data_IF_406252847422
#
_entry.id   IF_406252847422
#
_cell.length_a   1.000
_cell.length_b   1.000
_cell.length_c   1.000
_cell.angle_alpha   90.00
_cell.angle_beta   90.00
_cell.angle_gamma   90.00
#
_symmetry.space_group_name_H-M   'P 1'
#
loop_
_entity.id
_entity.type
_entity.pdbx_description
1 polymer ?
#
# COMPACT_ATOMS: atom_id res chain seq x y z
N UNK A 1 -2.20 4.52 23.05
CA UNK A 1 -2.55 4.37 21.36
C UNK A 1 -1.36 4.22 20.45
N UNK A 2 -0.51 5.27 20.72
CA UNK A 2 0.78 5.02 19.95
C UNK A 2 2.07 3.83 20.01
N UNK A 3 1.31 2.63 20.51
CA UNK A 3 1.88 1.15 20.07
C UNK A 3 0.98 0.28 19.46
N UNK A 4 -0.05 0.95 19.46
CA UNK A 4 -1.11 0.20 18.24
C UNK A 4 -0.63 0.65 17.09
N UNK A 5 -0.10 2.06 16.57
CA UNK A 5 -0.14 3.03 15.19
C UNK A 5 1.25 2.45 14.83
N UNK A 6 2.69 1.94 15.60
CA UNK A 6 3.76 1.33 15.34
C UNK A 6 3.15 -0.49 15.06
N UNK A 7 2.40 -0.69 15.91
CA UNK A 7 1.85 -2.37 15.60
C UNK A 7 1.53 -2.49 13.88
N UNK A 8 0.87 -1.65 13.87
CA UNK A 8 0.05 -1.24 12.18
C UNK A 8 0.91 -1.24 11.30
N UNK A 9 2.16 -0.15 11.44
CA UNK A 9 2.83 0.34 10.79
C UNK A 9 4.22 -0.77 10.44
N UNK A 10 4.47 -1.87 11.69
CA UNK A 10 5.42 -3.17 11.35
C UNK A 10 4.31 -4.39 10.68
N UNK A 11 3.57 -4.47 11.10
CA UNK A 11 2.38 -5.41 10.51
C UNK A 11 1.91 -5.49 8.89
N UNK A 12 2.21 -3.74 8.32
CA UNK A 12 1.96 -4.04 6.79
C UNK A 12 3.33 -4.43 6.16
N UNK A 13 4.74 -3.75 6.56
CA UNK A 13 5.72 -3.84 6.52
C UNK A 13 5.50 -5.69 6.24
N UNK A 14 5.34 -6.78 7.65
CA UNK A 14 5.11 -7.72 7.23
C UNK A 14 4.46 -8.71 6.06
N UNK A 15 3.37 -7.93 5.82
CA UNK A 15 2.22 -8.65 5.22
C UNK A 15 2.97 -8.32 3.39
N UNK A 16 3.67 -7.19 3.42
CA UNK A 16 4.35 -7.14 2.11
C UNK A 16 5.47 -7.55 1.90
N UNK A 17 5.63 -8.47 2.76
CA UNK A 17 7.18 -8.95 2.67
C UNK A 17 6.83 -10.46 2.41
N UNK A 18 5.39 -10.93 3.20
CA UNK A 18 4.69 -12.15 2.69
C UNK A 18 4.54 -12.22 1.15
N UNK A 19 3.48 -11.10 1.03
CA UNK A 19 3.39 -11.12 -0.68
C UNK A 19 4.22 -10.83 -1.85
N UNK A 20 5.73 -10.44 -0.85
CA UNK A 20 6.77 -10.98 -1.93
C UNK A 20 7.12 -11.78 -2.22
N UNK A 21 7.19 -12.54 -1.36
CA UNK A 21 8.30 -13.58 -1.12
C UNK A 21 7.41 -15.20 -1.72
N UNK A 22 5.99 -15.16 -1.19
CA UNK A 22 5.14 -16.04 -1.40
C UNK A 22 4.38 -16.15 -3.44
N UNK A 23 3.60 -17.06 -3.79
CA UNK A 23 2.38 -17.42 -4.44
C UNK A 23 1.49 -16.52 -4.02
N UNK A 24 0.94 -15.41 -4.94
CA UNK A 24 -0.47 -14.74 -3.98
C UNK A 24 -1.43 -14.33 -5.69
N UNK A 25 -2.18 -14.09 -4.57
CA UNK A 25 -3.43 -13.69 -6.30
C UNK A 25 -3.60 -12.41 -5.89
N UNK A 26 -4.39 -11.95 -6.99
CA UNK A 26 -4.05 -10.84 -7.36
C UNK A 26 -5.35 -9.85 -5.75
N UNK A 27 -6.20 -10.82 -5.77
CA UNK A 27 -7.32 -10.38 -4.25
C UNK A 27 -6.63 -10.04 -3.09
N UNK A 28 -6.04 -10.77 -3.07
CA UNK A 28 -4.41 -10.60 -1.73
C UNK A 28 -4.05 -9.16 -1.75
N UNK A 29 -3.57 -8.87 -3.03
CA UNK A 29 -2.80 -7.67 -3.62
C UNK A 29 -3.75 -6.26 -3.26
N UNK A 30 -5.11 -6.48 -3.60
CA UNK A 30 -5.95 -5.85 -3.54
C UNK A 30 -6.10 -5.20 -2.19
N UNK A 31 -6.36 -6.10 -1.28
CA UNK A 31 -6.40 -6.30 -0.18
C UNK A 31 -5.15 -6.02 0.75
N UNK A 32 -4.37 -6.21 0.22
CA UNK A 32 -3.19 -5.33 1.17
C UNK A 32 -2.97 -3.75 0.56
N UNK A 33 -3.40 -3.67 -0.90
CA UNK A 33 -3.70 -1.49 -1.37
C UNK A 33 -4.61 -1.08 -0.46
N UNK A 34 -5.56 -2.02 -0.82
CA UNK A 34 -6.66 -1.38 0.63
C UNK A 34 -6.24 -0.74 1.83
N UNK A 35 -5.25 -1.93 2.50
CA UNK A 35 -5.11 -2.06 4.44
C UNK A 35 -3.90 -0.44 4.10
N UNK A 36 -2.87 -0.36 2.67
CA UNK A 36 -2.19 0.38 3.07
C UNK A 36 -2.39 1.99 2.75
N UNK A 37 -3.59 2.23 1.98
CA UNK A 37 -4.35 3.56 2.05
C UNK A 37 -5.20 3.74 3.33
N UNK A 38 -5.86 2.69 4.29
CA UNK A 38 -6.37 3.14 5.57
C UNK A 38 -5.36 3.46 6.34
N UNK A 39 -4.39 2.89 6.26
CA UNK A 39 -3.51 3.39 6.91
C UNK A 39 -2.51 4.72 7.01
N UNK A 40 -2.43 4.51 5.90
CA UNK A 40 -1.78 5.73 5.49
C UNK A 40 -2.31 7.01 5.58
N UNK A 41 -4.25 6.97 5.26
CA UNK A 41 -4.98 7.89 5.73
C UNK A 41 -5.09 8.06 7.28
N UNK A 42 -4.94 6.80 7.92
CA UNK A 42 -5.26 7.01 9.30
C UNK A 42 -4.12 8.38 10.10
N UNK A 43 -2.56 7.81 9.18
CA UNK A 43 -1.55 8.63 9.82
C UNK A 43 -1.43 10.16 9.59
N UNK A 44 -1.86 10.44 8.41
CA UNK A 44 -2.06 11.89 7.91
C UNK A 44 -3.24 12.01 8.97
N UNK A 45 -4.03 11.47 9.33
CA UNK A 45 -5.00 12.30 9.88
C UNK A 45 -4.32 12.32 11.77
N UNK A 46 -3.49 11.58 12.20
CA UNK A 46 -3.23 11.66 13.46
C UNK A 46 -1.83 12.75 13.68
N UNK A 47 -1.01 12.81 12.37
CA UNK A 47 0.31 13.35 12.52
C UNK A 47 -0.05 14.78 12.41
N UNK A 48 0.33 15.58 12.99
CA UNK A 48 0.24 16.96 12.79
C UNK A 48 2.35 17.54 12.85
N UNK A 49 3.45 17.14 12.48
CA UNK A 49 4.38 17.32 12.44
C UNK A 49 4.87 16.89 10.65
N UNK A 50 5.44 18.24 10.40
CA UNK A 50 4.99 18.42 8.85
C UNK A 50 6.57 17.64 8.20
N UNK A 51 7.18 17.38 9.14
CA UNK A 51 8.75 16.26 8.68
C UNK A 51 8.05 15.36 8.63
N UNK A 52 7.07 14.61 9.48
CA UNK A 52 6.51 13.10 9.53
C UNK A 52 5.94 12.97 7.90
N UNK A 53 5.25 14.32 8.27
CA UNK A 53 3.94 13.95 7.19
C UNK A 53 4.70 13.73 5.64
N UNK A 54 5.77 14.73 5.66
CA UNK A 54 6.79 14.43 4.52
C UNK A 54 6.87 13.06 3.77
N UNK A 55 7.31 12.16 4.85
CA UNK A 55 7.34 10.60 4.41
C UNK A 55 6.24 9.81 4.51
N UNK A 56 5.37 10.16 4.98
CA UNK A 56 3.64 9.79 4.88
C UNK A 56 3.48 10.21 3.41
N UNK A 57 3.13 11.00 2.81
CA UNK A 57 2.76 11.71 1.52
C UNK A 57 3.65 10.40 0.58
N UNK A 58 4.92 10.42 0.57
CA UNK A 58 5.98 9.69 -0.11
C UNK A 58 5.42 8.01 -0.44
N UNK A 59 4.94 7.99 0.67
CA UNK A 59 4.15 6.06 0.40
C UNK A 59 3.33 5.92 -0.61
N UNK A 60 3.49 5.53 -1.98
CA UNK A 60 2.81 5.01 -2.67
C UNK A 60 1.67 4.69 -3.20
N UNK A 61 1.00 4.66 -3.59
CA UNK A 61 -0.57 3.80 -3.95
C UNK A 61 -0.47 2.85 -4.47
N UNK A 62 -1.03 1.97 -4.49
CA UNK A 62 -0.79 0.40 -4.95
C UNK A 62 -2.08 0.46 -6.19
N UNK A 63 -1.72 1.45 -7.35
CA UNK A 63 -2.57 1.01 -7.95
C UNK A 63 -2.40 0.22 -8.87
N UNK A 64 -3.28 -1.33 -9.09
CA UNK A 64 -3.51 -1.98 -10.14
C UNK A 64 -4.08 -1.69 -11.77
N UNK A 65 -4.59 -0.78 -11.66
CA UNK A 65 -5.65 -0.25 -12.53
C UNK A 65 -4.92 0.83 -13.76
N UNK A 66 -3.52 1.02 -13.75
CA UNK A 66 -2.84 1.68 -14.68
C UNK A 66 -2.47 1.34 -15.93
N UNK A 67 -3.25 0.88 -16.76
CA UNK A 67 -3.51 1.84 -18.16
C UNK A 67 -4.49 2.14 -18.51
N UNK A 68 -5.51 2.97 -18.12
CA UNK A 68 -6.30 3.82 -18.33
C UNK A 68 -6.27 4.81 -17.79
N UNK A 69 -5.61 5.95 -18.45
CA UNK A 69 -5.67 7.83 -17.98
C UNK A 69 -7.37 8.07 -18.83
N UNK A 70 -7.66 9.26 -18.44
CA UNK A 70 -7.13 10.09 -16.87
C UNK A 70 -7.91 11.05 -15.89
N UNK A 71 -7.06 11.09 -15.36
CA UNK A 71 -7.51 12.28 -14.44
C UNK A 71 -8.73 12.79 -13.56
N UNK A 72 -8.52 12.28 -11.91
CA UNK A 72 -9.60 12.91 -11.24
C UNK A 72 -9.44 12.15 -10.09
N UNK A 73 -9.43 12.98 -8.78
CA UNK A 73 -9.52 12.38 -7.53
C UNK A 73 -11.05 11.20 -7.39
N UNK A 74 -10.66 10.00 -7.01
CA UNK A 74 -11.78 9.32 -6.74
C UNK A 74 -12.02 8.16 -7.70
N UNK A 75 -11.72 7.10 -7.55
CA UNK A 75 -12.35 5.71 -8.44
C UNK A 75 -11.53 4.55 -8.63
N UNK A 76 -11.00 3.94 -7.76
CA UNK A 76 -10.30 2.03 -7.70
C UNK A 76 -10.86 1.16 -7.11
N UNK A 77 -12.14 1.36 -6.98
CA UNK A 77 -12.74 0.33 -6.07
C UNK A 77 -13.61 -0.17 -6.55
N UNK A 78 -14.28 0.80 -7.58
CA UNK A 78 -15.16 0.35 -8.73
C UNK A 78 -15.27 -0.60 -9.61
N UNK A 79 -14.33 -0.99 -9.65
CA UNK A 79 -14.16 -2.29 -10.99
C UNK A 79 -13.59 -3.60 -10.35
N UNK A 80 -13.75 -4.15 -8.96
CA UNK A 80 -13.76 -5.44 -8.44
C UNK A 80 -14.46 -6.50 -9.06
N UNK A 81 -15.34 -5.74 -10.13
CA UNK A 81 -16.35 -7.24 -11.31
C UNK A 81 -16.88 -6.71 -12.26
N UNK A 82 -15.87 -6.17 -13.32
CA UNK A 82 -16.44 -5.95 -14.24
C UNK A 82 -15.42 -6.77 -15.52
N UNK A 83 -15.38 -7.81 -15.80
CA UNK A 83 -14.72 -8.46 -16.81
C UNK A 83 -14.05 -9.74 -16.94
N UNK A 84 -14.82 -10.94 -16.82
CA UNK A 84 -14.92 -12.33 -16.87
C UNK A 84 -14.01 -12.56 -17.99
N UNK A 85 -13.14 -13.44 -18.30
CA UNK A 85 -12.63 -13.79 -19.50
C UNK A 85 -11.60 -13.17 -20.40
N UNK A 86 -10.36 -14.41 -19.60
CA UNK A 86 -8.88 -14.01 -21.23
C UNK A 86 -7.73 -12.75 -20.63
N UNK A 87 -6.84 -13.75 -19.38
CA UNK A 87 -5.94 -13.15 -19.32
C UNK A 87 -4.35 -13.70 -18.31
N UNK A 88 -5.00 -15.45 -18.06
CA UNK A 88 -3.21 -16.05 -17.12
C UNK A 88 -2.35 -15.19 -17.36
N UNK A 89 -2.11 -14.82 -18.69
CA UNK A 89 -0.68 -14.29 -19.17
C UNK A 89 -0.20 -12.87 -18.64
N UNK A 90 -1.13 -12.15 -18.36
CA UNK A 90 -0.97 -10.84 -17.81
C UNK A 90 -1.26 -10.90 -16.96
N UNK A 91 -1.90 -11.71 -15.88
CA UNK A 91 -2.15 -12.01 -14.37
C UNK A 91 -0.72 -11.91 -13.75
N UNK A 92 0.04 -12.74 -14.42
CA UNK A 92 1.39 -13.22 -14.13
C UNK A 92 2.25 -11.84 -13.70
N UNK A 93 1.96 -10.91 -14.76
CA UNK A 93 2.68 -10.12 -15.19
C UNK A 93 2.51 -8.90 -14.07
N UNK A 94 1.41 -8.64 -14.18
CA UNK A 94 0.20 -8.01 -13.41
C UNK A 94 0.85 -7.79 -11.77
N UNK A 95 0.79 -9.41 -11.16
CA UNK A 95 1.46 -9.65 -10.11
C UNK A 95 2.82 -9.27 -9.90
N UNK A 96 3.70 -9.37 -10.86
CA UNK A 96 5.40 -9.45 -10.63
C UNK A 96 5.33 -7.76 -10.73
N UNK A 97 4.88 -6.86 -11.18
CA UNK A 97 4.93 -5.70 -11.45
C UNK A 97 3.88 -5.16 -10.03
N UNK A 98 3.29 -5.83 -9.59
CA UNK A 98 2.69 -5.29 -7.95
C UNK A 98 3.73 -5.57 -7.02
N UNK A 99 4.74 -6.74 -6.89
CA UNK A 99 5.17 -7.07 -6.32
C UNK A 99 6.76 -6.04 -6.41
N UNK A 100 7.16 -4.77 -7.00
CA UNK A 100 8.02 -3.77 -6.69
C UNK A 100 7.48 -3.15 -6.38
N UNK A 101 6.32 -2.48 -6.69
CA UNK A 101 5.30 -1.53 -6.21
C UNK A 101 5.33 -1.52 -3.78
N UNK A 102 4.92 -3.17 -4.22
CA UNK A 102 4.68 -3.55 -2.55
C UNK A 102 5.66 -3.65 -1.90
N UNK A 103 7.16 -3.72 -2.74
CA UNK A 103 9.06 -3.68 -2.28
C UNK A 103 8.73 -2.09 -1.89
N UNK A 104 8.36 -1.42 -2.65
CA UNK A 104 8.70 0.60 -2.19
C UNK A 104 7.95 0.76 -1.04
N UNK A 105 6.81 0.67 -1.19
CA UNK A 105 5.78 0.94 -0.34
C UNK A 105 6.25 0.17 1.13
N UNK A 106 6.84 -1.19 1.50
CA UNK A 106 7.23 -1.62 2.14
C UNK A 106 8.64 -0.70 2.67
N UNK A 107 9.55 -0.26 2.26
CA UNK A 107 10.10 0.31 2.70
C UNK A 107 10.10 2.10 2.96
N UNK A 108 8.83 2.42 1.97
CA UNK A 108 8.29 3.74 2.70
C UNK A 108 7.76 3.68 4.29
N UNK A 109 7.19 2.46 4.40
CA UNK A 109 6.41 2.25 6.01
C UNK A 109 7.58 2.32 6.97
N UNK A 110 8.79 1.25 6.77
CA UNK A 110 10.42 1.31 7.47
C UNK A 110 10.52 2.56 7.71
N UNK A 111 10.69 3.41 6.90
CA UNK A 111 11.22 4.64 6.83
C UNK A 111 10.29 5.85 7.75
N UNK A 112 9.06 5.05 7.81
CA UNK A 112 7.92 5.81 8.51
C UNK A 112 8.03 5.48 9.75
N UNK A 113 8.35 4.33 10.32
CA UNK A 113 8.26 3.71 11.26
C UNK A 113 9.48 4.24 11.95
N UNK A 114 10.34 4.51 11.47
CA UNK A 114 11.65 4.96 12.43
C UNK A 114 11.48 6.55 12.69
N UNK A 115 10.42 7.26 11.85
CA UNK A 115 10.40 8.29 12.31
C UNK A 115 9.18 8.76 13.16
N UNK A 116 7.59 7.98 13.35
CA UNK A 116 7.17 7.30 14.23
C UNK A 116 7.61 6.78 15.44
N UNK A 117 8.72 6.56 15.88
CA UNK A 117 9.20 5.87 16.90
C UNK A 117 9.93 7.22 17.87
N UNK A 118 10.15 8.14 16.89
CA UNK A 118 10.94 9.42 17.53
C UNK A 118 10.17 10.54 17.74
N UNK A 119 9.20 10.56 17.14
CA UNK A 119 7.79 11.50 17.16
C UNK A 119 6.61 11.42 18.43
N UNK A 120 6.44 9.82 18.66
CA UNK A 120 5.96 9.11 20.09
C UNK A 120 6.52 8.58 21.17
N UNK A 121 7.74 9.13 20.93
CA UNK A 121 9.11 8.97 22.25
C UNK A 121 8.70 10.70 22.76
#
# INVERSE_FOLDING_TARGET
>A
MNNSILRQVTDIQVQADRLIKEKVSLEQISQFAQYSDEIKSFLLSIIKDDFVLNYINEIPDLNLEEEIKPSGVIGILALIFGGIGGSYYNEKRKIDNAKNNIREIRNKYASAEFMLKNYFN
#
